data_IF_537772938337
#
_entry.id   IF_537772938337
#
_cell.length_a   1.000
_cell.length_b   1.000
_cell.length_c   1.000
_cell.angle_alpha   90.00
_cell.angle_beta   90.00
_cell.angle_gamma   90.00
#
_symmetry.space_group_name_H-M   'P 1'
#
loop_
_entity.id
_entity.type
_entity.pdbx_description
1 polymer ?
#
# COMPACT_ATOMS: atom_id res chain seq x y z
N UNK A 1 27.83 -27.35 14.09
CA UNK A 1 27.15 -26.09 13.29
C UNK A 1 26.13 -25.91 14.43
N UNK A 2 26.34 -24.89 15.12
CA UNK A 2 25.14 -25.01 16.23
C UNK A 2 23.78 -23.89 15.26
N UNK A 3 22.72 -24.22 15.16
CA UNK A 3 21.58 -23.83 14.30
C UNK A 3 21.14 -22.23 15.40
N UNK A 4 21.67 -21.17 14.51
CA UNK A 4 20.50 -20.14 15.47
C UNK A 4 19.29 -20.53 15.71
N UNK A 5 18.78 -20.37 16.93
CA UNK A 5 17.00 -20.49 17.45
C UNK A 5 16.24 -19.15 16.90
N UNK A 6 15.49 -19.53 15.80
CA UNK A 6 14.64 -18.22 15.64
C UNK A 6 13.70 -18.05 16.31
N UNK A 7 13.42 -16.71 17.07
CA UNK A 7 12.27 -16.22 17.68
C UNK A 7 11.16 -15.82 17.19
N UNK A 8 9.89 -15.87 16.89
CA UNK A 8 8.88 -15.62 16.29
C UNK A 8 8.67 -14.40 17.67
N UNK A 9 8.56 -13.11 17.23
CA UNK A 9 7.91 -12.08 17.60
C UNK A 9 6.34 -11.52 17.06
N UNK A 10 5.06 -11.26 17.51
CA UNK A 10 3.78 -11.02 16.78
C UNK A 10 3.59 -9.99 17.49
N UNK A 11 3.02 -8.75 16.68
CA UNK A 11 2.36 -7.35 17.50
C UNK A 11 0.70 -7.70 17.12
N UNK A 12 0.00 -7.85 17.59
CA UNK A 12 -1.38 -7.51 17.41
C UNK A 12 -1.94 -6.40 16.99
N UNK A 13 -1.28 -5.23 17.24
CA UNK A 13 -1.73 -4.09 17.34
C UNK A 13 -1.34 -3.57 15.63
N UNK A 14 0.11 -4.70 15.48
CA UNK A 14 0.78 -3.74 14.23
C UNK A 14 -0.17 -3.03 12.92
N UNK A 15 -0.99 -3.98 12.64
CA UNK A 15 -2.06 -3.74 11.52
C UNK A 15 -2.48 -2.56 11.49
N UNK A 16 -2.98 -2.58 12.43
CA UNK A 16 -3.96 -1.19 12.98
C UNK A 16 -3.49 -0.20 12.89
N UNK A 17 -2.32 -0.20 13.66
CA UNK A 17 -1.55 1.75 13.03
C UNK A 17 -0.67 1.74 12.55
N UNK A 18 -0.04 0.45 11.55
CA UNK A 18 -0.12 0.84 10.10
C UNK A 18 -1.04 1.45 9.01
N UNK A 19 -2.10 0.68 9.15
CA UNK A 19 -3.17 0.90 8.02
C UNK A 19 -3.43 2.43 8.82
N UNK A 20 -3.59 2.98 9.96
CA UNK A 20 -4.01 4.34 10.42
C UNK A 20 -2.15 5.26 9.78
N UNK A 21 -1.62 5.20 9.90
CA UNK A 21 -0.17 5.71 9.74
C UNK A 21 0.10 5.81 8.01
N UNK A 22 -0.70 4.42 7.44
CA UNK A 22 -0.42 4.76 5.55
C UNK A 22 -2.02 5.97 5.24
N UNK A 23 -3.26 5.74 6.20
CA UNK A 23 -3.98 6.63 5.88
C UNK A 23 -3.69 8.45 6.12
N UNK A 24 -2.95 8.54 7.25
CA UNK A 24 -2.51 9.95 7.60
C UNK A 24 -1.54 10.05 6.68
N UNK A 25 -0.35 9.46 6.02
CA UNK A 25 0.28 9.46 4.72
C UNK A 25 -0.50 9.89 4.03
N UNK A 26 -1.55 9.48 3.37
CA UNK A 26 -2.49 9.74 2.27
C UNK A 26 -3.03 10.54 2.37
N UNK A 27 -3.33 11.52 3.12
CA UNK A 27 -4.11 13.16 3.66
C UNK A 27 -2.99 13.71 3.80
N UNK A 28 -1.67 13.52 4.28
CA UNK A 28 -0.74 14.80 4.23
C UNK A 28 -0.03 14.97 2.39
N UNK A 29 -0.18 13.85 1.85
CA UNK A 29 0.38 13.29 0.55
C UNK A 29 1.67 12.81 0.07
N UNK A 30 2.30 12.17 1.40
CA UNK A 30 3.57 11.75 1.64
C UNK A 30 3.15 9.89 1.18
N UNK A 31 4.39 10.08 0.00
CA UNK A 31 4.45 8.71 -0.59
C UNK A 31 3.48 8.11 -1.28
N UNK A 32 2.28 9.37 -1.75
CA UNK A 32 1.46 8.79 -2.56
C UNK A 32 1.82 8.64 -4.10
N UNK A 33 2.35 7.80 -4.96
CA UNK A 33 2.57 7.27 -6.10
C UNK A 33 1.94 7.40 -7.09
N UNK A 34 0.67 7.51 -6.78
CA UNK A 34 -0.58 7.67 -7.92
C UNK A 34 -1.94 8.69 -7.56
N UNK A 35 -2.51 9.28 -8.26
CA UNK A 35 -3.59 10.03 -8.22
C UNK A 35 -4.76 9.24 -9.27
N UNK A 36 -6.18 9.21 -8.41
CA UNK A 36 -6.99 8.49 -9.06
C UNK A 36 -8.12 9.83 -9.37
N UNK A 37 -8.56 10.08 -10.55
CA UNK A 37 -9.28 10.93 -11.05
C UNK A 37 -10.61 10.33 -11.05
N UNK A 38 -11.95 11.38 -10.48
CA UNK A 38 -13.26 10.84 -10.56
C UNK A 38 -14.03 11.69 -10.48
N UNK A 39 -14.51 12.46 -12.00
CA UNK A 39 -15.18 12.89 -12.00
C UNK A 39 -14.62 14.50 -11.86
N UNK A 40 -13.30 14.97 -12.59
CA UNK A 40 -12.45 16.00 -11.60
C UNK A 40 -11.82 16.08 -10.67
N UNK A 41 -12.07 15.37 -9.82
CA UNK A 41 -11.74 15.15 -8.29
C UNK A 41 -10.61 14.22 -8.63
N UNK A 42 -9.48 14.92 -7.87
CA UNK A 42 -8.30 14.11 -7.75
C UNK A 42 -8.23 13.29 -6.46
N UNK A 43 -7.78 12.31 -6.59
CA UNK A 43 -7.85 11.17 -5.03
C UNK A 43 -5.76 10.94 -4.90
N UNK A 44 -5.26 11.57 -3.95
CA UNK A 44 -4.03 10.67 -3.99
C UNK A 44 -3.77 9.24 -2.91
N UNK A 45 -2.85 8.46 -3.36
CA UNK A 45 -3.26 7.33 -2.94
C UNK A 45 -1.75 6.46 -3.05
N UNK A 46 -2.03 5.33 -2.60
CA UNK A 46 -0.98 4.48 -2.81
C UNK A 46 -0.97 3.67 -3.74
N UNK A 47 0.13 2.97 -4.87
CA UNK A 47 -0.30 2.07 -5.86
C UNK A 47 -0.46 0.51 -5.09
N UNK A 48 0.56 0.26 -3.92
CA UNK A 48 0.65 -0.89 -3.18
C UNK A 48 -0.88 -1.48 -2.37
N UNK A 49 -1.26 0.13 -1.90
CA UNK A 49 -2.42 -0.37 -1.03
C UNK A 49 -4.06 -0.37 -1.71
N UNK A 50 -4.10 0.24 -3.06
CA UNK A 50 -4.94 0.10 -3.99
C UNK A 50 -4.68 -1.37 -4.04
N UNK A 51 -3.66 -1.80 -5.25
CA UNK A 51 -3.15 -3.05 -6.13
C UNK A 51 -4.16 -4.59 -4.47
N UNK A 52 -3.48 -4.14 -3.19
CA UNK A 52 -3.70 -4.96 -2.20
C UNK A 52 -5.39 -5.30 -1.87
N UNK A 53 -5.84 -4.18 -1.85
CA UNK A 53 -7.69 -3.98 -1.83
C UNK A 53 -8.53 -4.26 -2.73
N UNK A 54 -8.39 -3.86 -4.23
CA UNK A 54 -8.87 -4.02 -5.19
C UNK A 54 -8.35 -5.22 -6.33
N UNK A 55 -8.85 -6.13 -6.81
CA UNK A 55 -8.48 -6.86 -8.38
C UNK A 55 -8.93 -5.67 -9.48
N UNK A 56 -9.44 -4.54 -9.74
CA UNK A 56 -9.09 -3.59 -10.25
C UNK A 56 -7.59 -3.00 -11.03
N UNK A 57 -7.82 -2.46 -9.35
CA UNK A 57 -6.32 -1.37 -9.58
C UNK A 57 -5.35 -2.86 -8.87
N UNK A 58 -5.37 -3.78 -9.24
CA UNK A 58 -4.35 -4.86 -8.96
C UNK A 58 -3.89 -5.00 -10.39
N UNK A 59 -4.68 -5.27 -11.28
CA UNK A 59 -5.12 -5.46 -12.20
C UNK A 59 -3.92 -4.75 -13.21
N UNK A 60 -5.14 -3.78 -13.34
CA UNK A 60 -4.36 -1.80 -13.96
C UNK A 60 -3.03 -2.07 -13.82
N UNK A 61 -2.63 -1.86 -12.35
CA UNK A 61 -1.56 -1.30 -11.57
C UNK A 61 -0.21 -2.14 -12.09
N UNK A 62 -0.53 -3.72 -12.20
CA UNK A 62 0.15 -4.46 -12.80
C UNK A 62 0.32 -4.60 -14.30
N UNK A 63 0.10 -4.15 -14.38
CA UNK A 63 -0.05 -4.21 -16.26
C UNK A 63 0.54 -3.00 -16.89
N UNK A 64 0.79 -2.14 -15.83
CA UNK A 64 0.92 -1.20 -16.27
C UNK A 64 3.14 -0.96 -16.64
N UNK A 65 3.43 -2.03 -16.50
CA UNK A 65 5.38 -2.01 -16.60
C UNK A 65 5.76 -2.61 -17.63
N UNK A 66 4.63 -2.77 -18.97
CA UNK A 66 5.16 -3.45 -19.90
C UNK A 66 4.60 -2.40 -21.26
N UNK A 67 5.22 -1.73 -20.72
CA UNK A 67 5.17 0.07 -22.00
C UNK A 67 5.92 0.86 -21.71
N UNK A 68 7.13 0.78 -22.11
CA UNK A 68 8.32 1.81 -22.06
C UNK A 68 8.91 0.82 -23.27
#
# INVERSE_FOLDING_TARGET
LQMAETVKYVDEEHKSIFLKLLNEQRLEGEHCDIAVVVEDVKFRAHRCVLAACSNYFKNILTYECVGE
#
